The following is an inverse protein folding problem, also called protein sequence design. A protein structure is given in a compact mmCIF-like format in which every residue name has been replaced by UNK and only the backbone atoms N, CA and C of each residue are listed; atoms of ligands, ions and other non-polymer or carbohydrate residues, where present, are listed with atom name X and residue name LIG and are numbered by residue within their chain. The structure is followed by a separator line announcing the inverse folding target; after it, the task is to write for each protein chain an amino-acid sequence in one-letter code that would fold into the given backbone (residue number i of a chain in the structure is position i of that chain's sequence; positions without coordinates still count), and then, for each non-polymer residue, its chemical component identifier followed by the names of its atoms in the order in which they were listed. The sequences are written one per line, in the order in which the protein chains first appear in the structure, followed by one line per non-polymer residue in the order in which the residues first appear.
data_IF_674535437974
#
_entry.id   IF_674535437974
#
_cell.length_a   1.000
_cell.length_b   1.000
_cell.length_c   1.000
_cell.angle_alpha   90.00
_cell.angle_beta   90.00
_cell.angle_gamma   90.00
#
_symmetry.space_group_name_H-M   'P 1'
#
loop_
_entity.id
_entity.type
_entity.pdbx_description
1 polymer ?
#
# COMPACT_ATOMS: atom_id res chain seq x y z
N UNK A 1 31.44 -28.62 -32.09
CA UNK A 1 31.65 -28.74 -30.94
C UNK A 1 31.76 -27.90 -30.27
N UNK A 2 31.33 -28.51 -29.30
CA UNK A 2 30.60 -27.68 -27.97
C UNK A 2 31.38 -27.48 -26.85
N UNK A 3 31.62 -26.29 -26.53
CA UNK A 3 33.03 -26.08 -25.47
C UNK A 3 32.20 -25.84 -24.43
N UNK A 4 32.55 -26.78 -22.71
CA UNK A 4 31.94 -26.16 -21.73
C UNK A 4 32.54 -25.80 -21.27
N UNK A 5 31.88 -25.01 -20.18
CA UNK A 5 32.69 -23.55 -19.42
C UNK A 5 33.12 -24.31 -18.14
N UNK A 6 34.55 -23.89 -17.68
CA UNK A 6 35.01 -23.91 -16.34
C UNK A 6 34.27 -23.40 -15.49
N UNK A 7 33.52 -24.44 -15.04
CA UNK A 7 33.48 -23.56 -13.23
C UNK A 7 34.26 -22.96 -12.57
N UNK A 8 35.06 -21.80 -12.09
CA UNK A 8 35.98 -21.60 -11.77
C UNK A 8 35.42 -21.15 -10.07
N UNK A 9 35.42 -21.87 -9.51
CA UNK A 9 35.04 -21.81 -7.80
C UNK A 9 35.75 -20.54 -7.41
N UNK A 10 35.64 -19.43 -7.70
CA UNK A 10 35.78 -17.81 -7.25
C UNK A 10 34.60 -17.75 -5.84
N UNK A 11 35.25 -18.00 -4.56
CA UNK A 11 34.16 -17.33 -3.56
C UNK A 11 33.81 -15.79 -4.03
N UNK A 12 32.74 -15.62 -3.75
CA UNK A 12 31.94 -14.32 -3.68
C UNK A 12 32.97 -13.38 -3.03
N UNK A 13 32.70 -12.07 -3.27
CA UNK A 13 33.35 -10.99 -2.11
C UNK A 13 33.09 -11.38 -1.09
N UNK A 14 31.58 -11.43 -0.85
CA UNK A 14 30.58 -11.51 0.18
C UNK A 14 31.25 -12.60 1.57
N UNK A 15 31.57 -13.51 0.60
CA UNK A 15 32.23 -15.09 0.95
C UNK A 15 33.48 -14.99 1.76
N UNK A 16 34.46 -13.93 0.48
CA UNK A 16 35.97 -13.77 1.38
C UNK A 16 35.93 -12.59 2.02
N UNK A 17 34.93 -11.73 2.60
CA UNK A 17 34.62 -11.07 3.20
C UNK A 17 34.50 -10.91 4.42
N UNK A 18 33.51 -12.02 4.87
CA UNK A 18 32.16 -12.32 5.97
C UNK A 18 33.20 -11.83 7.36
N UNK A 19 32.70 -11.39 8.21
CA UNK A 19 33.08 -11.20 9.28
C UNK A 19 31.49 -11.34 10.28
N UNK A 20 31.85 -12.12 10.90
CA UNK A 20 30.77 -12.14 11.88
C UNK A 20 30.10 -11.35 13.13
N UNK A 21 31.24 -10.95 13.58
CA UNK A 21 31.20 -10.06 14.20
C UNK A 21 30.38 -8.21 13.68
N UNK A 22 31.48 -7.95 12.58
CA UNK A 22 30.87 -6.59 11.39
C UNK A 22 29.30 -7.15 11.07
N UNK A 23 28.62 -8.21 11.42
CA UNK A 23 27.36 -8.96 10.43
C UNK A 23 26.51 -9.01 11.62
N UNK A 24 26.94 -9.31 13.45
CA UNK A 24 26.06 -8.91 14.08
C UNK A 24 26.01 -7.57 14.75
N UNK A 25 26.98 -6.59 14.58
CA UNK A 25 26.57 -5.15 14.53
C UNK A 25 25.79 -4.60 13.65
N UNK A 26 26.05 -4.84 12.37
CA UNK A 26 24.93 -4.57 11.28
C UNK A 26 23.74 -4.62 11.64
N UNK A 27 23.73 -6.62 11.98
CA UNK A 27 21.91 -6.73 12.42
C UNK A 27 21.48 -5.67 13.66
N UNK A 28 22.14 -5.71 14.25
CA UNK A 28 21.62 -4.89 15.75
C UNK A 28 21.72 -3.16 15.38
N UNK A 29 22.53 -2.74 14.32
CA UNK A 29 22.16 -1.29 13.97
C UNK A 29 20.97 -1.61 13.55
N UNK A 30 20.54 -2.23 12.05
CA UNK A 30 19.60 -2.18 11.61
C UNK A 30 17.82 -2.71 12.52
N UNK A 31 18.06 -2.94 13.72
CA UNK A 31 16.94 -3.42 14.12
C UNK A 31 16.46 -2.78 14.94
N UNK A 32 17.58 -1.71 15.73
CA UNK A 32 17.37 -0.13 15.82
C UNK A 32 16.82 1.12 15.37
N UNK A 33 17.04 1.00 14.32
CA UNK A 33 16.55 1.07 13.08
C UNK A 33 15.01 1.31 12.24
N UNK A 34 14.50 -0.03 12.78
CA UNK A 34 13.40 -0.46 11.84
C UNK A 34 12.32 0.40 12.30
N UNK A 35 11.78 0.72 13.25
CA UNK A 35 11.26 1.37 13.61
C UNK A 35 10.85 2.99 13.38
N UNK A 36 12.19 3.94 13.29
CA UNK A 36 11.83 4.83 12.45
C UNK A 36 11.84 4.95 11.03
N UNK A 37 12.79 3.78 10.16
CA UNK A 37 11.76 3.79 9.04
C UNK A 37 10.25 3.39 8.44
N UNK A 38 10.16 2.23 9.48
CA UNK A 38 8.41 2.19 9.78
C UNK A 38 7.50 3.89 9.86
N UNK A 39 7.80 4.69 10.70
CA UNK A 39 7.61 5.68 10.84
C UNK A 39 7.43 6.98 9.94
N UNK A 40 8.81 6.73 9.37
CA UNK A 40 8.95 7.77 8.26
C UNK A 40 8.02 6.87 6.89
N UNK A 41 7.51 5.58 6.74
CA UNK A 41 7.01 5.07 5.48
C UNK A 41 5.24 5.33 6.10
N UNK A 42 5.24 5.44 7.08
CA UNK A 42 3.77 5.47 7.55
C UNK A 42 3.19 7.15 7.45
N UNK A 43 4.25 7.72 7.44
CA UNK A 43 3.99 9.29 7.73
C UNK A 43 4.15 9.87 5.95
N UNK A 44 4.59 9.33 4.91
CA UNK A 44 4.92 9.04 3.63
C UNK A 44 3.65 8.87 3.46
N UNK A 45 3.02 7.76 3.68
CA UNK A 45 1.80 6.76 3.20
C UNK A 45 0.50 7.83 3.11
N UNK A 46 0.35 8.18 4.48
CA UNK A 46 -0.72 9.23 5.06
C UNK A 46 -0.63 10.69 4.18
N UNK A 47 1.12 11.34 3.68
CA UNK A 47 1.17 12.16 3.14
C UNK A 47 0.57 12.37 1.78
N UNK A 48 0.82 11.01 1.41
CA UNK A 48 0.43 10.66 -0.57
C UNK A 48 -1.37 10.10 -0.19
N UNK A 49 -1.56 9.57 0.67
CA UNK A 49 -3.47 9.94 0.78
C UNK A 49 -3.90 10.57 1.04
N UNK A 50 -3.02 11.87 1.39
CA UNK A 50 -4.28 13.15 1.88
C UNK A 50 -3.70 14.30 0.47
N UNK A 51 -2.28 13.57 -0.09
CA UNK A 51 -2.92 14.80 -1.46
C UNK A 51 -3.56 13.91 -2.81
N UNK A 52 -3.73 12.70 -2.90
CA UNK A 52 -4.88 12.11 -3.63
C UNK A 52 -5.83 12.38 -3.47
N UNK A 53 -6.33 13.03 -2.12
CA UNK A 53 -7.78 13.39 -1.42
C UNK A 53 -7.97 14.48 -2.04
N UNK A 54 -7.22 15.37 -1.73
CA UNK A 54 -7.18 16.78 -2.05
C UNK A 54 -7.40 17.18 -3.31
N UNK A 55 -6.66 16.32 -3.92
CA UNK A 55 -7.15 16.20 -5.72
C UNK A 55 -8.13 15.78 -6.33
N UNK A 56 -8.78 14.37 -5.79
CA UNK A 56 -10.31 13.78 -6.12
C UNK A 56 -11.31 15.13 -5.60
N UNK A 57 -11.34 15.52 -4.04
CA UNK A 57 -12.18 16.37 -4.19
C UNK A 57 -12.46 17.71 -4.09
N UNK A 58 -10.96 18.53 -5.02
CA UNK A 58 -11.16 19.52 -5.83
C UNK A 58 -12.12 19.72 -6.71
N UNK A 59 -12.33 18.72 -7.44
CA UNK A 59 -13.40 18.39 -8.60
C UNK A 59 -15.28 17.78 -8.10
N UNK A 60 -15.19 17.62 -6.86
CA UNK A 60 -16.17 17.38 -6.35
C UNK A 60 -16.82 18.32 -5.79
N UNK A 61 -18.16 18.64 -7.05
CA UNK A 61 -19.50 19.61 -6.62
C UNK A 61 -20.30 19.40 -5.17
N UNK A 62 -19.92 19.48 -4.31
CA UNK A 62 -21.20 19.73 -3.56
C UNK A 62 -22.04 19.03 -3.79
N UNK A 63 -23.26 18.10 -3.38
CA UNK A 63 -24.46 17.33 -3.94
C UNK A 63 -25.11 17.41 -2.33
N UNK A 64 -25.99 18.44 -1.38
CA UNK A 64 -26.73 17.98 -0.45
C UNK A 64 -27.84 17.11 -0.93
N UNK A 65 -28.05 16.28 -0.10
CA UNK A 65 -28.71 15.07 -0.27
C UNK A 65 -30.26 15.35 0.52
N UNK A 66 -31.64 14.80 -0.71
CA UNK A 66 -32.53 14.87 0.15
C UNK A 66 -33.53 13.65 0.50
N UNK A 67 -34.35 13.56 1.07
CA UNK A 67 -35.05 12.72 1.17
C UNK A 67 -36.16 12.34 -0.30
N UNK A 68 -35.95 11.01 -0.95
CA UNK A 68 -36.30 10.34 -2.37
C UNK A 68 -34.82 10.73 -3.45
N UNK A 69 -33.71 11.14 -3.21
CA UNK A 69 -32.90 10.96 -3.66
C UNK A 69 -32.06 10.02 -4.11
N UNK A 70 -32.14 9.78 -5.29
CA UNK A 70 -31.22 8.26 -5.76
C UNK A 70 -29.84 9.02 -5.96
N UNK A 71 -29.16 7.86 -5.03
CA UNK A 71 -27.64 7.84 -5.05
C UNK A 71 -26.96 6.36 -4.85
N UNK A 72 -25.82 6.24 -5.61
CA UNK A 72 -24.88 5.24 -5.49
C UNK A 72 -24.19 4.78 -4.35
N UNK A 73 -24.74 3.36 -3.97
CA UNK A 73 -23.87 3.37 -2.61
C UNK A 73 -22.77 2.73 -2.95
N UNK A 74 -21.41 3.03 -2.12
CA UNK A 74 -20.46 2.62 -1.91
C UNK A 74 -19.92 1.44 -1.70
N UNK A 75 -19.57 -0.34 -2.66
CA UNK A 75 -19.35 -1.20 -2.24
C UNK A 75 -18.08 -1.18 -1.57
N UNK A 76 -17.27 -0.78 -1.20
CA UNK A 76 -16.11 -0.34 -0.17
C UNK A 76 -16.74 0.06 0.70
N UNK A 77 -17.73 0.70 1.43
CA UNK A 77 -18.51 0.94 3.07
C UNK A 77 -19.15 -0.31 2.66
N UNK A 78 -19.85 -1.01 1.79
CA UNK A 78 -20.68 -2.00 2.03
C UNK A 78 -20.17 -3.61 2.63
N UNK A 79 -19.07 -3.34 2.00
CA UNK A 79 -18.20 -5.13 2.24
C UNK A 79 -16.66 -3.94 2.35
N UNK A 80 -16.12 -3.88 3.82
CA UNK A 80 -15.35 -3.44 4.45
C UNK A 80 -14.46 -4.63 4.29
N UNK A 81 -14.39 -5.94 4.72
CA UNK A 81 -13.85 -7.29 4.38
C UNK A 81 -13.20 -7.69 3.00
N UNK A 82 -13.53 -6.63 1.85
CA UNK A 82 -12.92 -6.96 0.65
C UNK A 82 -13.10 -8.01 -0.14
N UNK A 83 -14.27 -8.93 0.66
CA UNK A 83 -14.81 -9.95 -0.11
C UNK A 83 -14.91 -10.27 -1.61
N UNK A 84 -15.82 -9.09 -2.18
CA UNK A 84 -15.89 -8.83 -3.55
C UNK A 84 -13.86 -8.45 -3.69
N UNK A 85 -13.69 -9.33 -4.68
CA UNK A 85 -12.47 -9.21 -5.49
C UNK A 85 -11.98 -7.87 -6.11
N UNK A 86 -10.77 -7.70 -6.53
CA UNK A 86 -10.54 -6.39 -6.74
C UNK A 86 -10.71 -5.96 -8.19
N UNK A 87 -11.95 -6.68 -8.81
CA UNK A 87 -12.50 -6.19 -10.27
C UNK A 87 -13.86 -5.83 -10.22
N UNK A 88 -14.21 -6.40 -8.86
CA UNK A 88 -15.59 -6.02 -8.87
C UNK A 88 -16.44 -4.61 -8.72
N UNK A 89 -17.37 -4.16 -9.07
CA UNK A 89 -17.71 -2.54 -8.93
C UNK A 89 -17.82 -1.75 -7.88
N UNK A 90 -17.03 -0.67 -7.76
CA UNK A 90 -16.75 0.18 -6.75
C UNK A 90 -18.28 0.66 -5.93
N UNK A 91 -18.89 0.78 -6.87
CA UNK A 91 -20.56 1.44 -6.48
C UNK A 91 -21.37 -0.23 -6.88
N UNK A 92 -22.75 0.17 -5.71
CA UNK A 92 -23.41 -0.77 -5.80
C UNK A 92 -24.65 -0.22 -5.99
N UNK A 93 -25.68 -0.52 -6.80
CA UNK A 93 -27.26 -0.53 -7.25
C UNK A 93 -27.96 1.61 -6.52
N UNK A 94 -28.87 1.29 -7.34
CA UNK A 94 -28.96 2.60 -7.23
C UNK A 94 -30.22 2.50 -5.85
N UNK A 95 -29.80 3.17 -4.92
CA UNK A 95 -30.62 3.68 -3.62
C UNK A 95 -31.54 4.80 -3.20
N UNK A 96 -32.33 4.84 -2.27
CA UNK A 96 -33.41 6.17 -2.60
C UNK A 96 -33.34 6.60 -1.25
N UNK A 97 -32.60 7.05 -0.92
CA UNK A 97 -32.40 8.22 0.08
C UNK A 97 -33.83 8.22 1.56
N UNK A 98 -33.82 7.31 2.29
CA UNK A 98 -35.18 7.40 3.53
C UNK A 98 -35.07 8.57 4.13
N UNK A 99 -33.97 8.83 4.58
CA UNK A 99 -33.88 10.21 5.32
C UNK A 99 -32.76 10.86 5.66
N UNK A 100 -32.81 12.24 5.34
CA UNK A 100 -31.67 12.73 6.06
C UNK A 100 -31.08 13.41 7.76
N UNK A 101 -29.93 12.99 8.27
CA UNK A 101 -29.82 13.49 9.62
C UNK A 101 -29.73 14.50 9.89
#
# INVERSE_FOLDING_TARGET
KAMISVEIGVQSPRVAHFSELNNEEGLRNLLDLVEELRDKAAIKVVAYQQRVSRYCNKRVNPRPLREGDLVLHNSAIADPTGTRGKLAPNWEGLYKVKRVL
#
